data_IF_613111992473
#
_entry.id   IF_613111992473
#
_cell.length_a   1.000
_cell.length_b   1.000
_cell.length_c   1.000
_cell.angle_alpha   90.00
_cell.angle_beta   90.00
_cell.angle_gamma   90.00
#
_symmetry.space_group_name_H-M   'P 1'
#
loop_
_entity.id
_entity.type
_entity.pdbx_description
1 polymer ?
#
# COMPACT_ATOMS: atom_id res chain seq x y z
N UNK A 1 -14.64 13.12 -1.80
CA UNK A 1 -13.49 13.26 -2.60
C UNK A 1 -12.20 11.98 -2.88
N UNK A 2 -11.50 12.72 -4.01
CA UNK A 2 -10.62 11.72 -4.30
C UNK A 2 -9.30 12.54 -4.09
N UNK A 3 -8.36 11.71 -3.60
CA UNK A 3 -7.31 12.19 -2.52
C UNK A 3 -6.11 11.02 -2.86
N UNK A 4 -4.73 11.09 -2.71
CA UNK A 4 -3.70 10.48 -3.56
C UNK A 4 -2.66 11.34 -3.27
N UNK A 5 -1.02 10.20 -3.54
CA UNK A 5 -0.18 11.08 -3.83
C UNK A 5 0.71 10.08 -4.20
N UNK A 6 2.08 10.08 -5.23
CA UNK A 6 3.32 9.11 -6.01
C UNK A 6 3.65 8.27 -4.69
N UNK A 7 3.52 7.29 -4.60
CA UNK A 7 4.48 6.20 -3.84
C UNK A 7 6.02 6.68 -3.97
N UNK A 8 7.00 6.35 -2.98
CA UNK A 8 7.02 6.01 -1.68
C UNK A 8 6.69 7.22 -0.40
N UNK A 9 5.99 8.25 -0.89
CA UNK A 9 6.05 9.89 0.08
C UNK A 9 5.00 9.29 0.72
N UNK A 10 3.84 9.38 0.22
CA UNK A 10 2.87 8.97 0.59
C UNK A 10 2.73 8.15 1.57
N UNK A 11 3.58 6.75 1.90
CA UNK A 11 3.82 5.90 2.86
C UNK A 11 3.81 6.62 4.23
N UNK A 12 4.70 7.86 4.48
CA UNK A 12 5.27 8.85 5.35
C UNK A 12 3.99 9.66 5.99
N UNK A 13 2.76 9.82 5.18
CA UNK A 13 1.58 10.77 5.88
C UNK A 13 0.35 10.21 6.12
N UNK A 14 -0.29 9.09 5.23
CA UNK A 14 -1.63 8.98 5.56
C UNK A 14 -1.57 7.71 5.63
N UNK A 15 -0.81 6.72 5.54
CA UNK A 15 -0.67 4.87 5.46
C UNK A 15 -1.14 4.82 6.79
N UNK A 16 -0.85 5.42 8.00
CA UNK A 16 -1.07 4.98 8.85
C UNK A 16 -2.97 5.17 9.05
N UNK A 17 -3.65 5.54 9.00
CA UNK A 17 -4.70 6.42 8.56
C UNK A 17 -5.88 5.13 7.95
N UNK A 18 -4.96 4.75 6.82
CA UNK A 18 -5.34 3.92 5.54
C UNK A 18 -5.60 2.34 6.22
N UNK A 19 -4.11 2.55 6.87
CA UNK A 19 -4.55 0.80 7.62
C UNK A 19 -5.17 0.70 9.31
N UNK A 20 -5.33 1.69 10.01
CA UNK A 20 -5.84 1.93 11.08
C UNK A 20 -6.76 2.89 11.68
N UNK A 21 -7.23 3.23 10.90
CA UNK A 21 -8.20 4.07 11.06
C UNK A 21 -9.72 3.59 11.05
N UNK A 22 -10.43 4.38 11.52
CA UNK A 22 -12.18 3.74 11.48
C UNK A 22 -12.96 3.71 10.12
N UNK A 23 -12.25 4.78 9.26
CA UNK A 23 -13.19 5.21 8.23
C UNK A 23 -13.16 3.92 7.19
N UNK A 24 -14.25 4.03 6.68
CA UNK A 24 -13.94 3.30 4.99
C UNK A 24 -13.57 3.52 3.83
N UNK A 25 -12.85 3.35 2.86
CA UNK A 25 -12.22 3.79 1.88
C UNK A 25 -12.21 3.00 0.96
N UNK A 26 -11.59 3.26 -0.50
CA UNK A 26 -11.52 2.71 -1.61
C UNK A 26 -10.21 3.05 -2.25
N UNK A 27 -9.35 2.49 -2.50
CA UNK A 27 -8.10 2.76 -2.96
C UNK A 27 -7.46 2.07 -4.38
N UNK A 28 -6.88 2.58 -5.23
CA UNK A 28 -6.27 2.08 -6.64
C UNK A 28 -4.74 2.45 -6.95
N UNK A 29 -3.66 1.13 -6.41
CA UNK A 29 -2.67 1.26 -6.64
C UNK A 29 -1.98 1.36 -7.78
N UNK A 30 -1.51 2.23 -8.63
CA UNK A 30 -1.02 2.10 -9.69
C UNK A 30 0.48 1.73 -9.92
N UNK A 31 0.67 0.62 -10.57
CA UNK A 31 2.21 0.63 -10.85
C UNK A 31 2.79 0.36 -12.21
N UNK A 32 3.63 0.86 -12.77
CA UNK A 32 4.68 1.16 -13.68
C UNK A 32 5.44 -0.11 -13.55
N UNK A 33 5.16 -1.22 -14.89
CA UNK A 33 6.46 -2.44 -14.68
C UNK A 33 7.98 -1.56 -15.11
N UNK A 34 7.67 -0.62 -16.36
CA UNK A 34 9.14 -0.20 -16.64
C UNK A 34 8.91 1.56 -16.55
N UNK A 35 10.27 1.59 -16.11
CA UNK A 35 10.11 3.47 -15.84
C UNK A 35 11.19 3.33 -16.52
N UNK A 36 11.67 4.42 -17.69
CA UNK A 36 12.42 4.91 -18.61
C UNK A 36 13.89 4.54 -18.37
N UNK A 37 14.99 5.43 -18.60
CA UNK A 37 16.38 4.40 -18.27
C UNK A 37 16.23 5.14 -16.61
N UNK A 38 16.43 3.76 -15.54
CA UNK A 38 16.39 3.92 -14.04
C UNK A 38 16.79 2.58 -13.67
N UNK A 39 17.41 2.64 -12.46
CA UNK A 39 17.75 1.86 -11.46
C UNK A 39 17.21 0.66 -11.26
N UNK A 40 17.32 -0.47 -11.81
CA UNK A 40 16.55 -1.66 -11.61
C UNK A 40 16.22 -1.92 -10.19
N UNK A 41 17.57 -1.44 -9.41
CA UNK A 41 16.92 -1.79 -7.66
C UNK A 41 15.74 -1.12 -7.42
N UNK A 42 16.00 0.01 -7.69
CA UNK A 42 14.78 1.35 -7.51
C UNK A 42 13.73 0.71 -7.62
N UNK A 43 13.52 0.38 -8.91
CA UNK A 43 12.36 -0.10 -9.86
C UNK A 43 11.71 -1.37 -8.54
N UNK A 44 12.62 -2.57 -8.78
CA UNK A 44 12.17 -3.85 -7.76
C UNK A 44 11.77 -3.67 -6.60
N UNK A 45 12.19 -2.42 -5.76
CA UNK A 45 12.28 -1.51 -4.49
C UNK A 45 10.51 -1.49 -4.39
N UNK A 46 10.07 -0.52 -5.67
CA UNK A 46 8.96 0.00 -5.55
C UNK A 46 7.60 -0.92 -5.97
N UNK A 47 8.01 -1.81 -7.03
CA UNK A 47 6.96 -3.13 -7.10
C UNK A 47 6.37 -3.66 -5.23
N UNK A 48 7.40 -4.02 -4.96
CA UNK A 48 7.90 -4.84 -3.86
C UNK A 48 6.85 -3.99 -2.43
N UNK A 49 7.17 -2.83 -2.85
CA UNK A 49 6.53 -1.99 -1.96
C UNK A 49 4.94 -1.84 -2.49
N UNK A 50 4.49 -1.89 -3.57
CA UNK A 50 3.27 -2.02 -3.78
C UNK A 50 2.11 -2.95 -4.06
N UNK A 51 2.93 -3.90 -3.56
CA UNK A 51 2.54 -5.52 -4.00
C UNK A 51 2.32 -5.51 -2.00
N UNK A 52 3.37 -5.16 -1.23
CA UNK A 52 3.54 -5.52 -0.03
C UNK A 52 1.92 -4.19 0.64
N UNK A 53 1.58 -3.39 -0.17
CA UNK A 53 0.83 -2.33 0.33
C UNK A 53 -0.87 -3.24 -0.15
N UNK A 54 -0.37 -3.64 -1.66
CA UNK A 54 -2.18 -4.31 -1.42
C UNK A 54 -2.24 -5.53 -0.81
N UNK A 55 -1.01 -6.38 -0.14
CA UNK A 55 -1.43 -7.22 0.43
C UNK A 55 -1.57 -6.49 2.28
N UNK A 56 -0.93 -5.69 2.74
CA UNK A 56 -1.89 -5.24 4.18
C UNK A 56 -3.21 -4.76 3.84
N UNK A 57 -3.22 -4.11 2.91
CA UNK A 57 -4.72 -3.44 2.65
C UNK A 57 -5.46 -4.68 2.81
N UNK A 58 -5.38 -5.90 1.84
CA UNK A 58 -6.29 -6.89 1.63
C UNK A 58 -6.09 -7.87 2.54
N UNK A 59 -5.10 -8.72 3.66
CA UNK A 59 -5.02 -9.17 4.47
C UNK A 59 -4.98 -8.83 6.01
N UNK A 60 -4.15 -7.81 5.84
CA UNK A 60 -3.74 -7.13 7.64
C UNK A 60 -2.69 -7.75 8.49
N UNK A 61 -3.14 -7.56 9.26
CA UNK A 61 -1.98 -8.94 10.66
C UNK A 61 -3.30 -8.63 12.23
N UNK A 62 -3.07 -9.93 11.84
CA UNK A 62 -3.95 -10.54 13.07
C UNK A 62 -4.26 -9.81 14.65
N UNK A 63 -4.74 -9.96 15.72
CA UNK A 63 -4.75 -9.84 16.64
C UNK A 63 -3.33 -10.52 17.48
N UNK A 64 -3.44 -11.92 16.83
CA UNK A 64 -2.37 -12.90 17.51
C UNK A 64 -0.99 -12.47 16.74
N UNK A 65 -0.38 -12.04 15.52
CA UNK A 65 0.14 -11.89 14.99
C UNK A 65 0.76 -10.38 15.26
N UNK A 66 0.14 -9.64 15.40
CA UNK A 66 0.38 -8.55 16.30
C UNK A 66 1.19 -8.29 18.02
N UNK A 67 0.19 -9.68 18.74
CA UNK A 67 0.59 -9.70 19.77
C UNK A 67 1.99 -10.42 20.00
N UNK A 68 2.37 -11.60 19.01
CA UNK A 68 3.81 -12.48 18.29
C UNK A 68 4.63 -10.88 18.26
N UNK A 69 4.19 -10.39 17.45
CA UNK A 69 5.27 -9.09 17.17
C UNK A 69 5.74 -8.05 18.22
N UNK A 70 4.65 -7.67 18.97
CA UNK A 70 4.92 -7.13 20.12
C UNK A 70 5.68 -7.72 21.02
N UNK A 71 5.64 -8.83 21.60
CA UNK A 71 6.15 -9.96 22.63
C UNK A 71 8.17 -9.64 21.86
N UNK A 72 8.23 -10.10 20.62
CA UNK A 72 9.64 -9.96 19.97
C UNK A 72 10.38 -8.72 19.92
N UNK A 73 9.13 -7.25 20.14
CA UNK A 73 9.84 -6.41 20.32
C UNK A 73 9.98 -5.92 22.11
N UNK A 74 9.46 -6.53 22.80
CA UNK A 74 9.48 -6.00 24.27
C UNK A 74 8.06 -5.74 24.68
N UNK A 75 7.53 -5.57 23.47
CA UNK A 75 6.01 -4.63 24.43
C UNK A 75 5.13 -5.64 25.02
N UNK A 76 4.47 -5.16 25.82
CA UNK A 76 3.27 -5.91 26.91
C UNK A 76 2.16 -6.39 25.82
N UNK A 77 0.92 -7.24 26.37
CA UNK A 77 0.08 -7.33 25.36
C UNK A 77 -0.77 -6.28 25.24
N UNK A 78 -1.34 -5.46 26.23
CA UNK A 78 -1.89 -4.24 25.61
C UNK A 78 -1.39 -3.45 24.73
N UNK A 79 -0.21 -2.56 24.66
CA UNK A 79 0.79 -2.02 23.90
C UNK A 79 0.89 -2.73 22.51
N UNK A 80 0.75 -4.18 22.47
CA UNK A 80 1.21 -5.63 21.20
C UNK A 80 -0.08 -5.22 20.11
N UNK A 81 -1.32 -4.40 20.59
CA UNK A 81 -2.72 -4.29 19.74
C UNK A 81 -2.46 -2.92 18.75
N UNK A 82 -1.12 -2.09 18.81
CA UNK A 82 -0.84 -0.98 18.20
C UNK A 82 -0.81 -1.50 16.99
N UNK A 83 -0.07 -2.97 16.64
CA UNK A 83 0.15 -3.66 15.56
C UNK A 83 -0.31 -4.22 14.26
N UNK A 84 -1.47 -4.47 15.31
CA UNK A 84 -2.87 -4.73 14.52
C UNK A 84 -3.27 -3.74 13.57
N UNK A 85 -3.23 -4.68 12.12
CA UNK A 85 -3.93 -4.43 10.96
C UNK A 85 -5.08 -5.01 10.34
N UNK A 86 -6.27 -4.12 11.21
CA UNK A 86 -7.50 -4.89 10.39
C UNK A 86 -8.02 -5.71 8.97
N UNK A 87 -7.32 -4.67 7.60
CA UNK A 87 -7.04 -5.38 6.55
C UNK A 87 -8.46 -5.41 6.14
N UNK A 88 -9.05 -6.25 4.96
CA UNK A 88 -10.06 -6.39 4.24
C UNK A 88 -10.34 -4.76 3.87
N UNK A 89 -9.52 -4.10 3.35
CA UNK A 89 -9.85 -2.71 2.36
C UNK A 89 -10.36 -3.13 1.18
N UNK A 90 -11.36 -1.88 0.80
CA UNK A 90 -11.56 -2.25 -0.98
C UNK A 90 -10.12 -1.58 -1.82
N UNK A 91 -9.43 -2.10 -2.56
CA UNK A 91 -8.64 -1.88 -3.36
C UNK A 91 -8.48 -2.38 -4.51
N UNK A 92 -8.01 -1.71 -5.76
CA UNK A 92 -7.36 -2.31 -6.74
C UNK A 92 -5.85 -2.45 -7.16
N UNK A 93 -5.64 -3.43 -8.02
CA UNK A 93 -3.81 -3.05 -8.71
C UNK A 93 -4.33 -2.60 -9.84
N UNK A 94 -3.31 -1.95 -10.40
CA UNK A 94 -3.63 -1.37 -11.76
C UNK A 94 -2.17 -1.86 -12.58
N UNK A 95 -1.54 -2.62 -13.28
CA UNK A 95 -0.48 -3.04 -13.67
C UNK A 95 -0.23 -2.09 -15.24
N UNK A 96 0.60 -1.14 -14.99
CA UNK A 96 1.07 -0.29 -16.52
C UNK A 96 2.00 -0.81 -17.08
N UNK A 97 2.67 -1.56 -18.57
CA UNK A 97 3.72 -2.01 -18.83
C UNK A 97 4.78 -0.42 -18.49
N UNK A 98 4.44 0.41 -19.40
CA UNK A 98 5.29 1.82 -18.98
C UNK A 98 4.80 2.61 -19.25
N UNK A 99 4.85 4.08 -18.29
CA UNK A 99 4.16 5.50 -18.55
C UNK A 99 4.59 5.95 -20.01
N UNK A 100 3.15 5.76 -20.49
CA UNK A 100 3.44 6.36 -22.48
C UNK A 100 2.17 7.30 -22.44
N UNK A 101 2.42 8.32 -23.28
CA UNK A 101 1.11 8.86 -23.60
C UNK A 101 -0.36 8.07 -23.55
N UNK A 102 -0.03 7.12 -24.69
CA UNK A 102 -1.19 5.88 -24.76
C UNK A 102 -1.84 5.74 -23.45
N UNK A 103 -0.75 4.78 -22.60
CA UNK A 103 -1.18 4.34 -21.31
C UNK A 103 -1.84 5.61 -20.15
N UNK A 104 -1.10 6.09 -20.48
CA UNK A 104 -2.32 7.82 -19.40
C UNK A 104 -3.58 8.21 -19.94
N UNK A 105 -3.50 8.29 -21.47
CA UNK A 105 -4.69 8.53 -22.19
C UNK A 105 -5.89 7.03 -21.71
N UNK A 106 -5.63 5.66 -21.48
CA UNK A 106 -6.12 4.39 -21.68
C UNK A 106 -6.29 4.83 -20.07
N UNK A 107 -5.38 5.23 -19.26
CA UNK A 107 -6.35 5.74 -18.07
C UNK A 107 -7.36 6.49 -17.37
N UNK A 108 -7.39 7.94 -17.84
CA UNK A 108 -7.91 8.84 -18.17
C UNK A 108 -9.38 8.68 -18.45
N UNK A 109 -9.54 7.98 -19.93
CA UNK A 109 -10.52 7.36 -20.12
C UNK A 109 -11.48 6.50 -19.78
N UNK A 110 -10.78 5.70 -18.54
CA UNK A 110 -11.79 4.88 -17.74
C UNK A 110 -12.21 4.92 -16.84
N UNK A 111 -12.07 6.60 -16.21
CA UNK A 111 -12.81 6.62 -14.73
C UNK A 111 -14.15 7.89 -15.00
#
# INVERSE_FOLDING_TARGET
>A
MLWGSAGTIGQHSYYQLLHQGTRSFSADIILPLRSGEGDRQARLALAAHALAQSRALMVGRSPEEARRLGATRGFDETASQQFELPGNHSHSLLLLDAVSPECLGALGCRV
#
